data_IF_599809952648
#
_entry.id   IF_599809952648
#
_cell.length_a   1.000
_cell.length_b   1.000
_cell.length_c   1.000
_cell.angle_alpha   90.00
_cell.angle_beta   90.00
_cell.angle_gamma   90.00
#
_symmetry.space_group_name_H-M   'P 1'
#
loop_
_entity.id
_entity.type
_entity.pdbx_description
1 polymer ?
#
# COMPACT_ATOMS: atom_id res chain seq x y z
N UNK A 1 -2.24 -1.04 -27.79
CA UNK A 1 -0.84 -0.56 -26.72
C UNK A 1 0.10 1.24 -27.42
N UNK A 2 -0.64 2.05 -26.22
CA UNK A 2 -0.17 3.13 -26.45
C UNK A 2 0.44 3.52 -24.89
N UNK A 3 1.78 3.97 -25.44
CA UNK A 3 2.51 4.31 -23.69
C UNK A 3 1.45 5.54 -23.10
N UNK A 4 0.82 5.21 -21.81
CA UNK A 4 0.83 6.30 -20.80
C UNK A 4 2.05 6.85 -20.35
N UNK A 5 1.53 8.46 -20.93
CA UNK A 5 2.94 9.68 -19.94
C UNK A 5 1.52 10.63 -19.11
N UNK A 6 1.90 10.20 -18.01
CA UNK A 6 1.18 11.07 -17.11
C UNK A 6 1.29 12.67 -17.14
N UNK A 7 0.21 13.49 -16.94
CA UNK A 7 0.04 14.64 -16.89
C UNK A 7 0.75 15.07 -15.37
N UNK A 8 2.09 15.73 -15.82
CA UNK A 8 2.73 16.61 -14.56
C UNK A 8 2.21 18.06 -14.32
N UNK A 9 1.01 18.60 -15.18
CA UNK A 9 1.13 19.86 -15.24
C UNK A 9 0.67 20.76 -13.63
N UNK A 10 0.30 20.14 -12.89
CA UNK A 10 -0.53 21.04 -12.11
C UNK A 10 0.35 20.91 -10.39
N UNK A 11 0.42 22.33 -9.45
CA UNK A 11 0.75 22.12 -8.81
C UNK A 11 0.16 21.96 -7.64
N UNK A 12 1.06 20.99 -6.49
CA UNK A 12 0.26 20.01 -5.40
C UNK A 12 -0.80 20.99 -4.57
N UNK A 13 -1.92 20.62 -4.83
CA UNK A 13 -3.20 21.46 -3.49
C UNK A 13 -2.92 20.41 -2.02
N UNK A 14 -3.79 21.54 -1.10
CA UNK A 14 -4.30 20.85 0.03
C UNK A 14 -5.18 19.92 -0.04
N UNK A 15 -5.03 18.71 -0.14
CA UNK A 15 -6.32 17.89 -0.37
C UNK A 15 -7.10 17.48 0.50
N UNK A 16 -8.46 17.86 0.11
CA UNK A 16 -9.77 17.93 1.01
C UNK A 16 -10.82 17.22 0.52
N UNK A 17 -11.76 16.72 0.92
CA UNK A 17 -12.99 16.39 0.66
C UNK A 17 -13.52 16.66 -0.62
N UNK A 18 -13.26 17.54 -1.04
CA UNK A 18 -13.83 18.66 -2.16
C UNK A 18 -13.32 17.80 -3.37
N UNK A 19 -12.08 18.51 -2.80
CA UNK A 19 -10.60 17.72 -4.40
C UNK A 19 -10.78 16.04 -4.63
N UNK A 20 -11.16 15.41 -3.34
CA UNK A 20 -10.84 13.89 -3.94
C UNK A 20 -11.95 13.62 -4.15
N UNK A 21 -13.38 14.69 -4.10
CA UNK A 21 -14.81 14.80 -4.79
C UNK A 21 -14.52 14.14 -6.45
N UNK A 22 -13.78 15.94 -6.70
CA UNK A 22 -13.78 16.47 -8.12
C UNK A 22 -12.80 15.38 -9.17
N UNK A 23 -12.14 14.57 -7.97
CA UNK A 23 -11.04 13.70 -8.47
C UNK A 23 -11.65 12.52 -9.16
N UNK A 24 -12.97 11.99 -8.19
CA UNK A 24 -13.63 10.94 -8.37
C UNK A 24 -15.04 11.13 -9.75
N UNK A 25 -15.53 12.17 -9.76
CA UNK A 25 -16.16 12.98 -10.60
C UNK A 25 -15.58 12.97 -12.15
N UNK A 26 -14.13 13.77 -12.30
CA UNK A 26 -13.54 13.88 -13.54
C UNK A 26 -12.86 12.15 -14.08
N UNK A 27 -12.90 11.19 -13.25
CA UNK A 27 -12.76 9.86 -13.24
C UNK A 27 -13.98 9.40 -13.79
N UNK A 28 -15.34 9.70 -13.73
CA UNK A 28 -16.58 9.19 -14.11
C UNK A 28 -17.26 7.96 -13.50
N UNK A 29 -16.75 7.80 -11.96
CA UNK A 29 -16.84 6.76 -11.17
C UNK A 29 -18.07 6.81 -10.57
N UNK A 30 -19.34 6.05 -10.30
CA UNK A 30 -20.20 6.75 -9.54
C UNK A 30 -20.24 6.28 -7.74
N UNK A 31 -19.90 6.91 -7.38
CA UNK A 31 -20.07 7.21 -6.11
C UNK A 31 -20.99 7.15 -4.96
N UNK A 32 -20.92 7.16 -3.30
CA UNK A 32 -21.99 8.17 -2.49
C UNK A 32 -20.99 8.79 -2.03
N UNK A 33 -21.67 10.22 -1.79
CA UNK A 33 -20.42 10.84 -1.05
C UNK A 33 -20.84 10.87 0.51
N UNK A 34 -20.17 10.63 1.40
CA UNK A 34 -20.20 10.59 2.97
C UNK A 34 -20.57 11.72 3.99
N UNK A 35 -21.37 12.67 3.07
CA UNK A 35 -21.01 13.93 3.76
C UNK A 35 -21.67 14.36 5.29
N UNK A 36 -20.17 14.37 6.51
CA UNK A 36 -20.75 14.22 7.68
C UNK A 36 -20.09 13.55 8.40
N UNK A 37 -19.56 12.46 7.42
CA UNK A 37 -19.04 11.33 8.33
C UNK A 37 -17.42 11.93 8.34
N UNK A 38 -16.90 11.63 10.12
CA UNK A 38 -15.69 11.61 10.19
C UNK A 38 -14.75 10.76 9.54
N UNK A 39 -15.23 9.46 8.97
CA UNK A 39 -14.01 8.35 8.38
C UNK A 39 -13.84 8.49 6.92
N UNK A 40 -14.91 8.40 6.42
CA UNK A 40 -14.84 8.02 5.40
C UNK A 40 -15.70 9.58 4.13
N UNK A 41 -15.07 9.91 2.95
CA UNK A 41 -14.86 10.92 2.24
C UNK A 41 -16.54 10.56 1.19
N UNK A 42 -15.82 9.18 0.41
CA UNK A 42 -16.49 8.84 -0.48
C UNK A 42 -16.52 6.99 -0.49
N UNK A 43 -17.82 6.48 -0.69
CA UNK A 43 -17.82 4.91 -1.13
C UNK A 43 -18.06 4.79 -2.85
N UNK A 44 -17.42 4.19 -3.36
CA UNK A 44 -17.47 3.63 -4.84
C UNK A 44 -17.74 1.87 -4.38
N UNK A 45 -18.72 1.80 -5.69
CA UNK A 45 -19.43 0.21 -5.33
C UNK A 45 -19.31 -0.72 -6.78
N UNK A 46 -18.74 -2.34 -6.59
CA UNK A 46 -18.25 -2.96 -7.28
C UNK A 46 -19.26 -4.33 -7.36
N UNK A 47 -19.60 -5.38 -8.04
CA UNK A 47 -20.29 -6.39 -7.90
C UNK A 47 -20.05 -7.23 -6.44
N UNK A 48 -19.24 -7.23 -6.15
CA UNK A 48 -18.73 -8.32 -4.73
C UNK A 48 -17.70 -7.38 -3.67
N UNK A 49 -17.70 -6.10 -4.11
CA UNK A 49 -16.72 -5.08 -3.05
C UNK A 49 -16.86 -3.90 -3.29
N UNK A 50 -16.71 -3.32 -2.01
CA UNK A 50 -16.91 -1.57 -2.17
C UNK A 50 -15.56 -1.14 -1.48
N UNK A 51 -15.38 0.07 -1.90
CA UNK A 51 -14.11 1.03 -2.00
C UNK A 51 -14.43 1.95 -1.46
N UNK A 52 -14.00 2.24 -0.35
CA UNK A 52 -14.07 3.66 0.40
C UNK A 52 -12.74 4.08 0.57
N UNK A 53 -12.68 6.14 0.55
CA UNK A 53 -12.13 6.89 0.36
C UNK A 53 -12.06 7.59 1.52
N UNK A 54 -10.86 7.63 2.12
CA UNK A 54 -10.67 7.99 3.89
C UNK A 54 -9.20 8.76 3.99
N UNK A 55 -9.08 9.83 4.75
CA UNK A 55 -8.20 10.50 5.32
C UNK A 55 -7.62 9.75 6.56
N UNK A 56 -6.18 9.40 6.71
CA UNK A 56 -5.51 9.30 8.12
C UNK A 56 -5.57 10.33 9.09
N UNK A 57 -5.97 10.20 10.23
CA UNK A 57 -5.82 10.56 11.23
C UNK A 57 -4.18 10.96 12.28
N UNK A 58 -3.53 10.98 11.55
CA UNK A 58 -2.38 10.33 11.63
C UNK A 58 -1.56 12.02 11.23
N UNK A 59 -0.34 11.71 11.94
CA UNK A 59 0.63 12.78 11.63
C UNK A 59 1.17 12.73 10.49
N UNK A 60 0.82 11.58 9.42
CA UNK A 60 1.53 11.71 8.18
C UNK A 60 0.76 12.25 6.87
N UNK A 61 -0.70 12.39 7.52
CA UNK A 61 -1.60 12.53 6.37
C UNK A 61 -1.95 11.84 5.08
N UNK A 62 -2.32 11.03 5.22
CA UNK A 62 -2.35 9.92 3.71
C UNK A 62 -3.93 10.10 3.41
N UNK A 63 -4.24 9.72 2.06
CA UNK A 63 -5.46 9.57 1.46
C UNK A 63 -5.16 7.76 1.46
N UNK A 64 -6.32 6.93 1.66
CA UNK A 64 -5.86 5.50 1.95
C UNK A 64 -7.47 5.36 1.18
N UNK A 65 -7.37 4.38 0.24
CA UNK A 65 -8.55 3.48 -0.26
C UNK A 65 -8.64 2.24 0.30
N UNK A 66 -9.89 1.98 0.95
CA UNK A 66 -9.78 0.54 1.90
C UNK A 66 -11.18 -0.12 1.44
N UNK A 67 -11.36 -1.17 0.98
CA UNK A 67 -11.62 -2.13 -0.05
C UNK A 67 -12.26 -3.53 1.34
N UNK A 68 -13.49 -3.36 1.13
CA UNK A 68 -13.91 -4.28 2.09
C UNK A 68 -15.49 -5.37 1.11
N UNK A 69 -15.01 -6.99 1.41
CA UNK A 69 -15.76 -7.52 0.51
C UNK A 69 -17.36 -7.70 1.03
N UNK A 70 -18.44 -7.69 0.10
CA UNK A 70 -19.77 -8.21 0.30
C UNK A 70 -20.00 -9.07 1.00
N UNK A 71 -19.11 -10.20 0.98
CA UNK A 71 -19.14 -11.33 1.84
C UNK A 71 -17.92 -11.85 2.62
N UNK A 72 -18.09 -12.58 3.48
CA UNK A 72 -16.94 -13.21 4.47
C UNK A 72 -16.84 -14.75 4.46
N UNK A 73 -15.90 -15.23 4.93
CA UNK A 73 -15.72 -16.80 5.20
C UNK A 73 -15.68 -16.91 6.27
N UNK A 74 -15.55 -18.50 6.83
CA UNK A 74 -15.65 -18.94 8.32
C UNK A 74 -14.16 -19.13 8.70
N UNK A 75 -14.40 -19.24 9.94
CA UNK A 75 -12.79 -19.17 10.35
C UNK A 75 -12.02 -20.65 10.46
N UNK A 76 -12.91 -22.04 10.03
CA UNK A 76 -12.23 -23.06 9.56
C UNK A 76 -11.39 -22.87 8.28
N UNK A 77 -11.53 -21.52 7.77
CA UNK A 77 -10.52 -21.49 6.53
C UNK A 77 -8.98 -20.62 6.50
N UNK A 78 -9.17 -20.05 8.17
CA UNK A 78 -8.08 -19.56 8.39
C UNK A 78 -6.65 -19.35 7.77
N UNK A 79 -6.48 -20.76 8.16
CA UNK A 79 -5.05 -21.12 6.95
C UNK A 79 -5.13 -20.95 5.67
N UNK A 80 -5.99 -21.41 4.84
CA UNK A 80 -6.26 -21.02 3.85
C UNK A 80 -6.49 -19.64 2.97
N UNK A 81 -7.27 -18.80 3.80
CA UNK A 81 -6.68 -17.44 3.54
C UNK A 81 -5.81 -16.94 4.03
N UNK A 82 -4.71 -17.13 5.34
CA UNK A 82 -3.89 -16.31 5.88
C UNK A 82 -2.70 -16.81 4.80
N UNK A 83 -2.80 -17.96 3.93
CA UNK A 83 -1.72 -18.36 3.01
C UNK A 83 -1.98 -17.50 1.58
N UNK A 84 -3.49 -17.12 1.31
CA UNK A 84 -3.51 -16.21 0.15
C UNK A 84 -3.40 -15.09 0.56
N UNK A 85 -3.60 -14.23 1.31
CA UNK A 85 -3.19 -12.77 2.11
C UNK A 85 -1.77 -12.74 1.59
N UNK A 86 -0.79 -14.10 2.27
CA UNK A 86 0.75 -13.46 2.13
C UNK A 86 1.31 -13.91 0.05
N UNK A 87 0.67 -14.71 -0.03
CA UNK A 87 0.85 -15.05 -1.14
C UNK A 87 0.30 -13.67 -2.12
N UNK A 88 -0.57 -13.33 -2.27
CA UNK A 88 -1.05 -11.92 -2.67
C UNK A 88 -0.02 -10.51 -2.30
N UNK A 89 0.10 -10.51 -0.99
CA UNK A 89 0.88 -9.70 -0.70
C UNK A 89 2.85 -9.63 -1.44
N UNK A 90 3.06 -10.89 -1.52
CA UNK A 90 4.24 -11.17 -2.28
C UNK A 90 4.50 -10.63 -3.58
N UNK A 91 3.17 -11.48 -4.40
CA UNK A 91 3.38 -11.24 -5.86
C UNK A 91 2.60 -9.75 -6.47
N UNK A 92 2.07 -9.18 -5.71
CA UNK A 92 1.45 -7.85 -5.72
C UNK A 92 1.87 -7.04 -5.03
N UNK A 93 2.47 -5.48 -5.84
CA UNK A 93 2.92 -4.43 -5.16
C UNK A 93 1.90 -3.89 -4.54
N UNK A 94 0.43 -3.67 -4.67
CA UNK A 94 -1.00 -2.87 -4.50
C UNK A 94 -1.81 -3.76 -4.89
N UNK A 95 -3.18 -3.66 -4.08
CA UNK A 95 -3.26 -3.26 -2.93
C UNK A 95 -2.57 -4.37 -1.55
N UNK A 96 -2.76 -3.83 -0.58
CA UNK A 96 -2.33 -4.45 0.50
C UNK A 96 -3.25 -5.34 0.97
N UNK A 97 -3.27 -6.72 1.11
CA UNK A 97 -4.11 -7.51 1.60
C UNK A 97 -4.09 -8.11 2.84
N UNK A 98 -5.29 -7.80 3.69
CA UNK A 98 -5.26 -8.30 5.19
C UNK A 98 -6.84 -9.06 5.45
N UNK A 99 -6.86 -9.67 6.59
CA UNK A 99 -7.68 -9.96 7.07
C UNK A 99 -8.33 -9.85 9.08
N UNK A 100 -9.59 -9.57 8.71
CA UNK A 100 -10.19 -9.14 10.39
C UNK A 100 -11.07 -10.66 10.67
N UNK A 101 -10.59 -10.61 11.82
CA UNK A 101 -11.99 -11.82 12.45
C UNK A 101 -13.04 -11.16 13.38
N UNK A 102 -14.28 -10.61 12.82
CA UNK A 102 -15.52 -10.51 13.68
C UNK A 102 -15.72 -11.03 15.00
N UNK A 103 -16.81 -10.44 15.61
CA UNK A 103 -17.21 -11.20 16.92
C UNK A 103 -18.32 -12.49 16.89
N UNK A 104 -18.37 -12.58 15.46
CA UNK A 104 -19.27 -14.07 15.12
C UNK A 104 -18.31 -15.27 14.52
N UNK A 105 -16.97 -14.56 14.90
CA UNK A 105 -15.92 -15.42 14.00
C UNK A 105 -16.20 -15.67 12.63
N UNK A 106 -16.27 -14.80 11.76
CA UNK A 106 -16.57 -14.69 10.33
C UNK A 106 -15.09 -14.18 10.01
N UNK A 107 -14.43 -14.42 9.26
CA UNK A 107 -13.44 -13.86 8.31
C UNK A 107 -13.62 -12.89 7.26
N UNK A 108 -13.01 -11.71 7.88
CA UNK A 108 -13.28 -10.80 6.48
C UNK A 108 -11.92 -10.96 5.65
N UNK A 109 -12.19 -10.13 4.24
CA UNK A 109 -11.05 -9.92 4.21
C UNK A 109 -10.98 -8.53 3.43
N UNK A 110 -10.15 -7.44 3.84
CA UNK A 110 -10.11 -6.03 2.98
C UNK A 110 -8.47 -5.95 2.35
N UNK A 111 -8.68 -4.83 1.53
CA UNK A 111 -7.66 -4.92 0.21
C UNK A 111 -7.49 -2.65 0.59
N UNK A 112 -6.33 -2.68 1.27
CA UNK A 112 -5.49 -1.08 1.51
C UNK A 112 -4.74 -0.82 0.84
N UNK A 113 -4.79 0.44 -0.03
CA UNK A 113 -3.58 1.29 -0.68
C UNK A 113 -3.89 2.72 -0.17
N UNK A 114 -2.81 3.36 -0.40
CA UNK A 114 -2.66 4.84 0.29
C UNK A 114 -1.50 5.77 -0.97
N UNK A 115 -1.93 6.78 -0.50
CA UNK A 115 -1.53 8.34 -1.23
C UNK A 115 -1.08 8.94 0.05
N UNK A 116 0.35 9.55 0.32
CA UNK A 116 0.87 10.19 0.91
C UNK A 116 0.61 12.05 0.55
N UNK A 117 -0.24 12.56 1.03
CA UNK A 117 -1.07 14.01 0.81
C UNK A 117 -0.75 15.29 1.83
N UNK A 118 0.57 14.89 2.77
CA UNK A 118 1.21 16.21 3.72
C UNK A 118 1.99 16.68 3.17
N UNK A 119 2.43 16.80 1.83
CA UNK A 119 3.63 17.05 1.14
C UNK A 119 2.83 17.77 -0.15
N UNK A 120 1.19 17.96 0.27
CA UNK A 120 0.20 17.82 -0.93
C UNK A 120 0.47 16.94 -1.88
N UNK A 121 -0.93 17.30 -2.85
CA UNK A 121 -0.97 16.10 -4.18
C UNK A 121 -1.57 16.84 -4.88
N UNK A 122 -1.67 17.16 -6.53
CA UNK A 122 -2.25 17.43 -7.71
C UNK A 122 -3.51 16.62 -7.87
N UNK A 123 -4.41 17.31 -8.84
CA UNK A 123 -5.46 16.29 -8.82
C UNK A 123 -5.01 15.42 -9.51
N UNK A 124 -4.11 15.15 -10.59
CA UNK A 124 -3.97 14.37 -11.45
C UNK A 124 -2.92 13.05 -10.87
N UNK A 125 -2.16 13.36 -9.40
CA UNK A 125 -2.01 12.53 -8.64
C UNK A 125 -3.36 11.79 -7.81
N UNK A 126 -3.86 12.98 -7.51
CA UNK A 126 -5.36 12.27 -6.86
C UNK A 126 -6.00 11.27 -7.76
N UNK A 127 -5.92 11.88 -9.04
CA UNK A 127 -6.77 10.76 -10.03
C UNK A 127 -6.11 9.37 -10.63
N UNK A 128 -4.37 9.13 -9.93
CA UNK A 128 -3.75 8.29 -11.01
C UNK A 128 -3.82 7.55 -9.96
N UNK A 129 -3.99 7.96 -8.52
CA UNK A 129 -4.22 7.29 -7.11
C UNK A 129 -5.63 5.97 -6.88
N UNK A 130 -6.29 6.98 -7.60
CA UNK A 130 -7.94 6.86 -7.31
C UNK A 130 -7.95 5.42 -8.19
N UNK A 131 -7.78 5.97 -9.72
CA UNK A 131 -8.02 4.84 -10.55
C UNK A 131 -7.15 3.81 -10.42
N UNK A 132 -5.40 3.17 -10.19
CA UNK A 132 -4.60 2.41 -9.81
C UNK A 132 -5.45 1.96 -8.58
N UNK A 133 -5.61 2.51 -7.57
CA UNK A 133 -6.42 1.58 -6.11
C UNK A 133 -7.63 0.90 -6.89
N UNK A 134 -9.22 1.15 -7.63
CA UNK A 134 -10.01 0.46 -8.40
C UNK A 134 -9.61 -0.24 -9.44
N UNK A 135 -8.81 -0.04 -9.81
CA UNK A 135 -8.19 -1.37 -10.86
C UNK A 135 -7.79 -2.25 -10.41
N UNK A 136 -6.78 -2.23 -9.53
CA UNK A 136 -6.08 -2.90 -8.95
C UNK A 136 -7.17 -3.89 -7.44
N UNK A 137 -7.75 -3.29 -7.38
CA UNK A 137 -8.74 -3.66 -6.08
C UNK A 137 -9.76 -4.69 -6.86
N UNK A 138 -10.21 -4.44 -8.29
CA UNK A 138 -11.00 -5.28 -9.13
C UNK A 138 -9.86 -6.79 -8.96
N UNK A 139 -8.85 -6.68 -9.97
CA UNK A 139 -8.18 -7.70 -9.93
C UNK A 139 -7.77 -8.24 -8.68
N UNK A 140 -7.35 -7.92 -7.43
CA UNK A 140 -7.64 -8.58 -5.89
C UNK A 140 -8.78 -9.41 -5.86
N UNK A 141 -9.84 -8.86 -5.42
CA UNK A 141 -10.89 -9.34 -5.51
C UNK A 141 -11.94 -10.16 -6.33
N UNK A 142 -11.69 -9.86 -7.44
CA UNK A 142 -11.57 -11.33 -8.32
C UNK A 142 -10.82 -12.47 -8.33
N UNK A 143 -9.55 -12.20 -7.98
CA UNK A 143 -9.09 -13.38 -7.80
C UNK A 143 -9.14 -13.78 -6.30
N UNK A 144 -9.30 -13.09 -5.00
CA UNK A 144 -9.92 -13.93 -4.21
C UNK A 144 -11.10 -14.67 -4.22
N UNK A 145 -12.09 -13.77 -5.22
CA UNK A 145 -13.38 -14.87 -4.59
C UNK A 145 -13.15 -16.58 -5.68
N UNK A 146 -12.55 -15.85 -6.97
CA UNK A 146 -12.30 -17.38 -7.49
C UNK A 146 -11.80 -18.58 -6.68
N UNK A 147 -10.89 -18.14 -5.61
CA UNK A 147 -10.44 -19.15 -4.65
C UNK A 147 -11.30 -19.39 -3.44
N UNK A 148 -12.21 -18.39 -2.94
CA UNK A 148 -13.30 -17.86 -2.12
C UNK A 148 -14.45 -17.62 -2.33
N UNK A 149 -14.94 -18.21 -3.07
CA UNK A 149 -16.62 -17.68 -3.60
C UNK A 149 -17.59 -16.88 -2.65
N UNK A 150 -17.33 -17.81 -1.26
CA UNK A 150 -18.27 -17.34 -0.58
C UNK A 150 -17.64 -15.36 0.46
N UNK A 151 -16.58 -15.27 -0.26
CA UNK A 151 -16.37 -13.47 -0.18
C UNK A 151 -17.24 -12.71 -1.26
N UNK A 152 -17.77 -13.34 -2.20
CA UNK A 152 -18.03 -12.55 -3.64
C UNK A 152 -19.67 -12.75 -3.82
N UNK A 153 -20.19 -11.96 -2.77
CA UNK A 153 -21.67 -11.25 -2.47
C UNK A 153 -22.32 -10.62 -3.74
N UNK A 154 -22.90 -10.64 -4.62
CA UNK A 154 -23.61 -10.16 -5.68
C UNK A 154 -24.61 -8.63 -5.31
N UNK A 155 -24.08 -7.88 -5.12
CA UNK A 155 -24.83 -6.65 -4.87
C UNK A 155 -25.86 -6.19 -5.84
N UNK A 156 -27.05 -5.43 -5.21
CA UNK A 156 -28.18 -5.69 -5.91
C UNK A 156 -27.65 -4.19 -6.20
N UNK A 157 -26.61 -3.42 -6.21
CA UNK A 157 -26.75 -1.80 -6.49
C UNK A 157 -26.17 -1.51 -7.66
N UNK A 158 -25.79 -0.44 -8.67
CA UNK A 158 -25.64 -0.17 -9.72
C UNK A 158 -24.06 0.11 -9.69
N UNK A 159 -23.27 -0.58 -10.24
CA UNK A 159 -21.82 -0.45 -10.01
C UNK A 159 -21.24 -0.12 -11.12
N UNK A 160 -20.17 0.26 -10.57
CA UNK A 160 -19.15 0.83 -11.31
C UNK A 160 -18.28 -0.19 -12.95
N UNK A 161 -18.16 0.29 -13.72
CA UNK A 161 -17.66 -0.21 -15.18
C UNK A 161 -16.57 0.41 -16.21
N UNK A 162 -15.35 0.05 -16.49
CA UNK A 162 -14.50 0.40 -17.09
C UNK A 162 -14.49 1.30 -18.66
N UNK A 163 -15.98 1.12 -18.72
CA UNK A 163 -16.48 1.38 -20.08
C UNK A 163 -16.20 2.66 -21.18
N UNK A 164 -16.25 3.46 -20.30
CA UNK A 164 -16.30 5.08 -21.12
C UNK A 164 -15.13 6.14 -20.32
N UNK A 165 -13.71 6.50 -21.00
CA UNK A 165 -13.26 6.91 -20.75
C UNK A 165 -12.49 7.92 -22.00
N UNK A 166 -12.25 9.21 -22.29
CA UNK A 166 -11.79 9.91 -22.87
C UNK A 166 -10.36 11.01 -22.53
N UNK A 167 -8.79 11.08 -23.19
CA UNK A 167 -8.54 11.94 -22.14
C UNK A 167 -7.32 12.38 -23.32
N UNK A 168 -7.05 13.93 -23.10
CA UNK A 168 -5.93 14.75 -23.91
C UNK A 168 -5.68 16.04 -23.29
N UNK A 169 -4.19 16.68 -22.87
CA UNK A 169 -3.54 17.80 -23.14
C UNK A 169 -2.66 18.01 -21.95
N UNK A 170 -1.76 19.11 -21.91
CA UNK A 170 -0.25 19.42 -22.02
C UNK A 170 0.05 20.65 -21.42
N UNK A 171 1.44 20.89 -20.66
CA UNK A 171 2.51 21.61 -20.79
C UNK A 171 2.18 23.35 -19.11
N UNK A 172 3.09 23.70 -18.62
CA UNK A 172 4.32 23.35 -17.77
C UNK A 172 4.76 24.00 -16.72
N UNK A 173 6.05 23.41 -16.09
CA UNK A 173 6.52 24.48 -15.00
C UNK A 173 6.30 24.28 -13.43
N UNK A 174 7.50 24.00 -12.85
CA UNK A 174 7.19 23.78 -10.38
C UNK A 174 6.53 22.05 -10.51
N UNK A 175 6.72 21.07 -11.31
CA UNK A 175 5.91 19.99 -11.68
C UNK A 175 6.64 18.84 -10.72
N UNK A 176 5.36 17.63 -10.05
CA UNK A 176 6.08 16.66 -9.95
C UNK A 176 6.87 15.93 -11.15
N UNK A 177 8.07 15.68 -11.12
CA UNK A 177 8.75 15.03 -11.68
C UNK A 177 8.92 13.32 -11.89
N UNK A 178 9.26 12.60 -13.20
CA UNK A 178 9.69 11.17 -12.84
C UNK A 178 10.31 10.57 -11.91
N UNK A 179 9.93 9.22 -11.38
CA UNK A 179 10.60 9.35 -9.99
C UNK A 179 12.45 7.75 -10.76
N UNK A 180 13.30 8.11 -10.26
CA UNK A 180 14.02 7.85 -10.87
C UNK A 180 15.24 7.37 -9.76
N UNK A 181 16.27 5.96 -9.86
CA UNK A 181 16.94 5.40 -8.77
C UNK A 181 18.52 6.67 -8.71
N UNK A 182 18.57 6.98 -9.42
CA UNK A 182 19.56 8.00 -9.14
C UNK A 182 18.79 9.55 -8.31
N UNK A 183 17.84 9.79 -8.16
CA UNK A 183 17.14 10.34 -7.23
C UNK A 183 17.05 10.17 -5.55
N UNK A 184 16.65 8.74 -6.00
CA UNK A 184 16.50 7.96 -4.40
C UNK A 184 17.93 7.98 -4.07
N UNK A 185 18.94 7.52 -4.61
CA UNK A 185 20.17 7.63 -3.90
C UNK A 185 20.51 9.34 -3.87
N UNK A 186 19.95 9.97 -4.55
CA UNK A 186 20.17 11.42 -4.00
C UNK A 186 20.08 11.67 -2.20
N UNK A 187 18.69 11.49 -2.21
CA UNK A 187 17.96 11.07 -0.77
C UNK A 187 18.04 10.53 0.06
N UNK A 188 18.36 9.12 -0.03
CA UNK A 188 19.47 8.84 0.67
C UNK A 188 20.62 9.00 1.19
N UNK A 189 21.82 9.57 0.40
CA UNK A 189 22.83 10.54 0.63
C UNK A 189 22.56 11.33 1.58
N UNK A 190 21.65 12.06 1.37
CA UNK A 190 21.40 13.57 2.00
C UNK A 190 20.53 13.16 3.20
N UNK A 191 20.03 12.13 3.14
CA UNK A 191 19.96 11.75 4.87
C UNK A 191 21.01 10.81 5.79
N UNK A 192 22.16 10.77 5.19
CA UNK A 192 23.26 9.98 5.57
C UNK A 192 23.77 8.75 5.38
N UNK A 193 22.67 7.87 4.37
CA UNK A 193 22.84 6.84 4.17
C UNK A 193 23.97 6.53 2.97
N UNK A 194 24.94 6.91 3.20
CA UNK A 194 25.98 6.43 1.74
C UNK A 194 26.32 5.56 1.85
N UNK A 195 25.98 4.35 2.31
CA UNK A 195 26.52 2.96 2.14
C UNK A 195 25.32 2.18 1.26
N UNK A 196 25.21 2.73 -0.12
CA UNK A 196 24.65 2.08 -0.99
C UNK A 196 24.93 0.95 -1.93
N UNK A 197 24.44 -0.11 -2.52
CA UNK A 197 24.78 -0.86 -3.49
C UNK A 197 23.89 -1.22 -4.41
N UNK A 198 23.76 -1.80 -5.34
CA UNK A 198 23.21 -1.58 -6.70
C UNK A 198 22.86 -1.04 -7.73
N UNK A 199 21.97 -1.10 -8.87
CA UNK A 199 22.01 -0.82 -10.23
C UNK A 199 21.74 0.96 -11.02
N UNK A 200 20.92 0.69 -11.61
CA UNK A 200 19.63 1.08 -12.29
C UNK A 200 18.33 0.90 -12.27
N UNK A 201 17.96 -0.47 -11.50
CA UNK A 201 17.00 -0.89 -10.95
C UNK A 201 16.64 -0.91 -10.11
N UNK A 202 17.84 -0.44 -8.87
CA UNK A 202 17.71 -1.14 -7.56
C UNK A 202 18.50 -0.13 -6.83
N UNK A 203 18.54 0.36 -5.30
CA UNK A 203 19.38 0.57 -3.97
C UNK A 203 19.36 -0.56 -2.84
N UNK A 204 20.26 -0.67 -2.77
CA UNK A 204 20.20 -1.70 -1.27
C UNK A 204 21.04 -0.85 -0.51
N UNK A 205 20.52 -1.04 0.87
CA UNK A 205 21.49 -0.41 2.16
C UNK A 205 20.87 -0.71 3.35
N UNK A 206 21.61 -1.51 4.50
CA UNK A 206 21.61 -1.75 5.27
C UNK A 206 21.34 -0.05 6.42
N UNK A 207 20.31 -0.23 7.40
CA UNK A 207 19.79 0.22 8.05
C UNK A 207 19.66 -0.37 9.13
N UNK A 208 20.17 0.09 11.00
CA UNK A 208 19.67 -0.42 11.46
C UNK A 208 19.91 -1.65 11.73
N UNK A 209 20.72 -2.18 11.30
CA UNK A 209 20.62 -3.80 10.88
C UNK A 209 19.98 -4.48 10.17
N UNK A 210 18.73 -4.07 9.37
CA UNK A 210 17.93 -4.55 8.58
C UNK A 210 18.51 -3.84 6.88
N UNK A 211 18.13 -5.32 6.38
CA UNK A 211 18.38 -4.58 4.71
C UNK A 211 17.09 -4.20 4.33
N UNK A 212 17.27 -3.17 3.57
CA UNK A 212 16.37 -1.93 2.92
C UNK A 212 16.75 -2.21 1.50
N UNK A 213 15.75 -2.46 0.65
CA UNK A 213 15.91 -2.37 -1.12
C UNK A 213 14.70 -1.40 -1.12
N UNK A 214 15.61 -0.72 -1.99
CA UNK A 214 14.61 0.34 -3.06
C UNK A 214 14.37 0.28 -4.44
N UNK A 215 13.26 -0.32 -5.26
CA UNK A 215 12.70 -0.75 -6.28
C UNK A 215 12.01 0.39 -7.32
N UNK A 216 12.05 0.65 -8.64
CA UNK A 216 11.32 0.99 -9.49
C UNK A 216 10.05 -0.10 -9.97
N UNK A 217 9.25 -0.51 -9.56
CA UNK A 217 8.34 -1.37 -10.58
C UNK A 217 7.58 -0.89 -11.64
N UNK A 218 6.99 -1.61 -12.28
CA UNK A 218 6.59 -2.07 -13.57
C UNK A 218 5.18 -0.39 -12.84
N UNK A 219 4.56 0.45 -13.45
CA UNK A 219 3.37 1.40 -13.16
C UNK A 219 4.32 2.56 -12.25
N UNK A 220 4.68 3.58 -12.57
CA UNK A 220 6.04 4.13 -11.62
C UNK A 220 5.35 4.02 -10.25
N UNK A 221 6.07 3.31 -9.40
CA UNK A 221 6.08 2.72 -8.10
C UNK A 221 7.26 2.93 -7.46
N UNK A 222 7.51 3.64 -6.28
CA UNK A 222 8.63 3.30 -5.51
C UNK A 222 8.25 2.09 -4.73
N UNK A 223 8.83 1.00 -4.30
CA UNK A 223 8.79 0.02 -3.93
C UNK A 223 9.82 -0.28 -2.58
N UNK A 224 9.60 -0.24 -1.49
CA UNK A 224 10.31 -0.22 -0.30
C UNK A 224 10.44 -1.51 0.44
N UNK A 225 11.25 -2.19 0.42
CA UNK A 225 11.26 -3.42 0.95
C UNK A 225 12.26 -4.25 2.32
N UNK A 226 11.89 -4.32 3.40
CA UNK A 226 12.02 -4.27 4.37
C UNK A 226 12.61 -6.04 4.71
N UNK A 227 13.65 -6.41 4.81
CA UNK A 227 13.94 -7.75 5.28
C UNK A 227 14.68 -8.22 6.43
N UNK A 228 13.78 -9.47 6.96
CA UNK A 228 13.86 -10.08 8.15
C UNK A 228 13.78 -11.61 8.59
N UNK A 229 14.74 -12.34 8.94
CA UNK A 229 15.19 -13.48 8.90
C UNK A 229 14.77 -14.33 10.48
N UNK A 230 13.49 -14.51 10.85
CA UNK A 230 12.99 -15.10 12.49
C UNK A 230 14.27 -16.43 12.55
N UNK A 231 14.54 -16.76 11.47
CA UNK A 231 14.91 -18.34 11.92
C UNK A 231 14.03 -19.90 12.18
N UNK A 232 13.02 -18.99 11.88
CA UNK A 232 11.25 -20.06 12.08
C UNK A 232 11.04 -21.23 11.81
N UNK A 233 10.91 -22.02 12.29
CA UNK A 233 10.40 -23.45 11.48
C UNK A 233 8.92 -23.30 10.89
N UNK A 234 9.20 -23.31 8.91
CA UNK A 234 7.93 -22.88 8.55
C UNK A 234 6.64 -24.09 8.40
N UNK A 235 7.28 -25.27 8.89
CA UNK A 235 5.93 -25.97 9.26
C UNK A 235 4.96 -25.72 10.37
N UNK A 236 5.63 -25.45 11.39
CA UNK A 236 5.32 -25.45 13.10
C UNK A 236 4.70 -23.81 12.94
N UNK A 237 5.72 -22.77 12.33
CA UNK A 237 5.70 -21.55 13.35
C UNK A 237 5.20 -20.47 12.03
N UNK A 238 4.25 -20.80 10.77
CA UNK A 238 4.07 -20.04 10.25
C UNK A 238 2.96 -19.27 10.44
N UNK A 239 1.81 -20.13 10.89
CA UNK A 239 0.45 -19.59 11.19
C UNK A 239 0.55 -18.52 12.06
N UNK A 240 1.88 -18.42 13.25
CA UNK A 240 1.96 -17.73 14.44
C UNK A 240 2.22 -16.30 13.72
N UNK A 241 3.61 -16.39 12.71
CA UNK A 241 3.95 -15.32 11.96
C UNK A 241 2.87 -14.39 11.54
N UNK A 242 2.30 -15.39 10.60
CA UNK A 242 1.15 -14.76 9.45
C UNK A 242 0.37 -14.34 10.00
N UNK A 243 0.18 -14.60 11.25
CA UNK A 243 -1.15 -13.91 11.98
C UNK A 243 -0.41 -12.61 12.50
N UNK A 244 1.01 -12.61 13.18
CA UNK A 244 1.30 -11.86 13.12
C UNK A 244 1.36 -9.80 12.57
N UNK A 245 2.12 -10.92 11.61
CA UNK A 245 2.02 -9.99 10.18
C UNK A 245 0.84 -9.63 9.94
N UNK A 246 -0.30 -10.43 9.90
CA UNK A 246 -1.68 -10.15 9.47
C UNK A 246 -2.21 -8.64 10.59
N UNK A 247 -2.45 -9.20 11.46
CA UNK A 247 -2.34 -7.78 12.47
C UNK A 247 -2.09 -6.78 12.74
N UNK A 248 -0.83 -6.46 12.27
CA UNK A 248 0.25 -5.48 11.81
C UNK A 248 -0.71 -4.88 10.48
N UNK A 249 -0.85 -5.59 9.38
CA UNK A 249 -1.60 -5.07 8.48
C UNK A 249 -2.88 -4.29 9.03
N UNK A 250 -3.57 -4.86 9.58
CA UNK A 250 -5.32 -4.37 9.91
C UNK A 250 -5.07 -3.25 10.91
N UNK A 251 -3.77 -2.79 11.50
CA UNK A 251 -3.51 -1.79 12.70
C UNK A 251 -2.60 -0.50 11.78
N UNK A 252 -1.71 -0.97 10.57
CA UNK A 252 -0.71 -0.10 10.20
C UNK A 252 -1.37 0.10 8.20
N UNK A 253 -2.14 0.90 8.22
CA UNK A 253 -2.51 1.14 6.81
C UNK A 253 -1.05 1.53 5.88
N UNK A 254 -0.16 1.92 6.66
CA UNK A 254 1.24 2.19 5.33
C UNK A 254 2.16 1.31 4.93
N UNK A 255 1.79 0.13 5.27
CA UNK A 255 2.89 -0.64 5.03
C UNK A 255 2.18 -2.32 5.09
N UNK A 256 2.71 -2.99 4.64
CA UNK A 256 2.14 -4.40 5.09
C UNK A 256 3.67 -5.70 4.83
N UNK A 257 3.02 -6.28 5.76
CA UNK A 257 3.99 -7.02 6.54
C UNK A 257 3.32 -8.96 5.88
N UNK A 258 4.19 -9.35 5.29
CA UNK A 258 3.66 -10.81 5.23
C UNK A 258 5.32 -11.93 5.36
N UNK A 259 4.25 -12.90 5.12
CA UNK A 259 5.29 -14.37 5.60
C UNK A 259 5.64 -14.74 4.28
N UNK A 260 7.12 -15.49 3.54
CA UNK A 260 7.78 -15.71 2.56
C UNK A 260 8.32 -16.69 3.19
N UNK A 261 7.96 -18.08 2.65
CA UNK A 261 8.92 -19.20 2.55
C UNK A 261 9.80 -19.62 1.58
N UNK A 262 10.85 -19.97 2.05
CA UNK A 262 12.33 -20.20 0.74
C UNK A 262 13.22 -21.50 1.13
N UNK A 263 14.54 -21.42 0.52
CA UNK A 263 15.76 -22.43 1.21
C UNK A 263 16.09 -21.97 2.25
N UNK A 264 15.78 -20.90 2.71
CA UNK A 264 16.60 -20.21 3.80
C UNK A 264 16.09 -20.53 5.38
N UNK A 265 14.87 -20.37 4.64
CA UNK A 265 13.45 -20.93 5.97
C UNK A 265 12.17 -19.95 5.71
N UNK A 266 11.49 -19.74 7.30
CA UNK A 266 10.31 -18.46 6.87
C UNK A 266 11.05 -17.09 7.27
N UNK A 267 10.82 -16.48 6.45
CA UNK A 267 11.15 -14.79 6.09
C UNK A 267 9.76 -13.87 6.32
N UNK A 268 10.24 -12.87 6.95
CA UNK A 268 9.22 -11.79 7.36
C UNK A 268 9.47 -10.48 6.34
N UNK A 269 8.95 -10.39 4.97
CA UNK A 269 8.83 -9.37 4.88
C UNK A 269 8.27 -8.17 4.94
N UNK A 270 8.51 -6.60 4.93
CA UNK A 270 7.82 -5.42 5.52
C UNK A 270 8.01 -4.37 4.14
N UNK A 271 6.94 -4.23 3.06
CA UNK A 271 7.12 -3.44 2.12
C UNK A 271 6.28 -1.90 2.33
N UNK A 272 6.56 -1.00 1.68
CA UNK A 272 6.12 0.24 1.77
C UNK A 272 6.02 0.65 0.14
N UNK A 273 5.11 1.02 -0.05
CA UNK A 273 5.00 1.81 -1.60
C UNK A 273 4.32 3.03 -1.71
N UNK A 274 5.00 3.76 -2.65
CA UNK A 274 4.50 4.70 -2.94
C UNK A 274 4.10 5.15 -4.52
N UNK A 275 3.03 5.54 -5.01
CA UNK A 275 2.18 5.92 -5.78
C UNK A 275 3.55 6.93 -6.45
N UNK A 276 4.20 6.58 -7.62
CA UNK A 276 4.96 7.99 -8.35
C UNK A 276 3.91 8.09 -9.74
N UNK A 277 2.93 7.33 -10.12
CA UNK A 277 2.28 7.23 -11.25
C UNK A 277 2.17 8.75 -11.91
N UNK A 278 1.49 9.58 -11.48
CA UNK A 278 1.77 11.31 -11.91
C UNK A 278 3.34 11.96 -11.19
N UNK A 279 4.28 11.25 -11.15
CA UNK A 279 5.49 11.59 -10.24
C UNK A 279 5.15 11.98 -9.31
N UNK A 280 6.75 12.39 -8.12
CA UNK A 280 6.89 12.93 -7.50
C UNK A 280 7.88 14.28 -7.12
N UNK A 281 7.54 15.27 -6.72
CA UNK A 281 8.33 16.54 -6.48
C UNK A 281 9.69 15.91 -5.49
N UNK A 282 10.84 16.84 -5.43
CA UNK A 282 11.31 16.35 -4.24
C UNK A 282 11.39 16.07 -2.67
N UNK A 283 10.25 17.27 -2.24
CA UNK A 283 9.48 16.95 -0.59
C UNK A 283 8.51 16.46 -0.89
N UNK A 284 7.85 15.55 -1.82
CA UNK A 284 7.36 14.55 -2.22
C UNK A 284 8.10 13.05 -1.93
N UNK A 285 9.20 13.17 -2.42
CA UNK A 285 10.05 12.06 -2.70
C UNK A 285 11.16 12.26 -1.03
N UNK A 286 11.33 13.42 -0.88
CA UNK A 286 12.05 13.34 0.49
C UNK A 286 11.37 12.52 1.43
N UNK A 287 9.84 12.78 1.33
CA UNK A 287 8.24 12.10 2.66
C UNK A 287 8.38 11.31 2.47
N UNK A 288 8.24 10.55 1.43
CA UNK A 288 8.09 9.03 0.94
C UNK A 288 9.17 7.82 1.26
N UNK A 289 10.35 8.81 1.47
CA UNK A 289 11.72 7.67 1.78
C UNK A 289 11.69 7.76 2.89
N UNK A 290 11.46 9.09 4.02
CA UNK A 290 11.50 8.72 5.16
C UNK A 290 10.19 8.75 6.15
N UNK A 291 9.02 8.06 5.13
CA UNK A 291 7.70 7.10 5.70
C UNK A 291 8.20 5.81 5.66
N UNK A 292 9.25 5.24 4.26
CA UNK A 292 9.64 3.79 3.97
C UNK A 292 10.56 3.26 5.33
N UNK A 293 11.42 4.12 5.31
CA UNK A 293 12.08 3.82 6.25
C UNK A 293 11.70 4.11 7.74
N UNK A 294 11.08 4.52 8.63
CA UNK A 294 10.82 4.68 10.06
C UNK A 294 9.33 3.90 9.86
N UNK A 295 8.57 3.59 8.81
CA UNK A 295 7.49 2.28 9.21
C UNK A 295 7.50 0.62 8.87
N UNK A 296 9.01 0.73 8.13
CA UNK A 296 8.99 -0.75 7.97
C UNK A 296 10.63 -1.09 9.20
N UNK A 297 10.88 -0.22 9.99
CA UNK A 297 11.89 -0.70 10.58
C UNK A 297 11.17 -0.49 12.11
N UNK A 298 10.19 0.42 12.07
CA UNK A 298 8.80 -0.08 13.31
C UNK A 298 8.19 -1.02 13.53
N UNK A 299 7.53 -1.34 11.90
CA UNK A 299 7.27 -3.27 11.46
C UNK A 299 8.11 -3.93 12.10
N UNK A 300 9.05 -4.14 11.71
CA UNK A 300 10.12 -5.42 11.90
C UNK A 300 10.05 -5.47 13.32
N UNK A 301 10.53 -4.15 14.09
CA UNK A 301 10.61 -3.84 15.30
C UNK A 301 9.48 -4.64 16.27
N UNK A 302 8.43 -4.27 15.79
CA UNK A 302 6.90 -4.21 16.29
C UNK A 302 6.99 -6.08 16.21
N UNK A 303 7.12 -6.43 15.63
CA UNK A 303 6.97 -7.72 15.01
C UNK A 303 7.80 -9.00 15.35
N UNK A 304 9.11 -8.31 15.48
CA UNK A 304 10.04 -9.59 15.81
C UNK A 304 10.11 -9.53 17.84
N UNK A 305 9.70 -8.24 18.51
CA UNK A 305 9.45 -8.08 19.35
C UNK A 305 7.68 -9.42 20.02
N UNK A 306 6.75 -9.73 18.86
CA UNK A 306 5.71 -10.06 19.03
C UNK A 306 6.33 -11.61 18.69
N UNK A 307 7.08 -11.85 17.95
CA UNK A 307 7.12 -13.49 17.22
C UNK A 307 8.50 -13.44 18.21
N UNK A 308 9.29 -13.22 18.37
CA UNK A 308 11.02 -13.69 19.36
C UNK A 308 10.91 -13.29 20.62
N UNK A 309 9.96 -11.92 21.49
CA UNK A 309 10.29 -11.00 22.22
C UNK A 309 11.45 -10.07 22.72
N UNK A 310 12.06 -10.06 21.34
CA UNK A 310 12.97 -8.45 21.19
C UNK A 310 13.12 -8.19 20.50
N UNK A 311 13.26 -6.82 19.93
CA UNK A 311 13.22 -5.92 18.69
C UNK A 311 14.47 -7.09 17.98
N UNK A 312 14.69 -6.70 16.60
CA UNK A 312 15.80 -7.19 15.30
C UNK A 312 16.26 -5.62 14.92
N UNK A 313 15.68 -4.50 15.46
CA UNK A 313 16.17 -3.86 14.51
C UNK A 313 17.10 -3.04 15.45
N UNK A 314 18.25 -2.73 15.21
CA UNK A 314 19.64 -1.88 15.81
C UNK A 314 19.01 -0.63 15.77
N UNK A 315 18.12 -0.30 16.57
CA UNK A 315 18.22 1.41 17.11
C UNK A 315 19.19 1.89 17.62
N UNK A 316 19.42 3.30 17.29
CA UNK A 316 20.64 3.86 18.42
C UNK A 316 20.27 3.91 19.73
N UNK A 317 21.43 3.88 20.81
CA UNK A 317 21.30 3.98 21.74
C UNK A 317 20.80 5.27 22.40
N UNK A 318 19.89 5.59 22.76
CA UNK A 318 19.56 7.04 23.57
C UNK A 318 20.41 7.67 24.17
N UNK A 319 21.31 8.72 23.91
CA UNK A 319 21.99 9.18 24.11
C UNK A 319 21.76 10.48 25.29
N UNK A 320 21.51 10.07 26.31
CA UNK A 320 21.33 11.49 27.06
C UNK A 320 22.39 12.24 27.25
#
# INVERSE_FOLDING_TARGET
MTDYKADFNVQPLVVNDELVLEAIEELGYRFIAETGSELAIATLHWPYHTLQLEFSDDQFRMLYAEVSFTGSSSLSRINEISHAVDAWNSERVSPAAYLSIADDARINVFFRTGLAIARRASLDQIKAFIRVAAESTVVACETFVEQFPELGQRSGQASNSFGDLDFSLTDDSQLPTELSIPRVRSVLRDLGIEKTHGDDAMVLAWINDILVGFFLESGPSLLVKGHWDPGLDPDREYMKAALVCNKWNEDNPTTKAFCVTDEDGLQVRVEFVADSGAGLNTSQLILNVQMAIHFILSAIDRISTEIQGHCAVAWPEDTN
#
